data_IF_118549746283
#
_entry.id   IF_118549746283
#
_cell.length_a   1.000
_cell.length_b   1.000
_cell.length_c   1.000
_cell.angle_alpha   90.00
_cell.angle_beta   90.00
_cell.angle_gamma   90.00
#
_symmetry.space_group_name_H-M   'P 1'
#
loop_
_entity.id
_entity.type
_entity.pdbx_description
1 polymer ?
#
# COMPACT_ATOMS: atom_id res chain seq x y z
N UNK A 1 -6.04 -10.15 -20.21
CA UNK A 1 -4.51 -9.66 -21.01
C UNK A 1 -3.51 -10.58 -20.45
N UNK A 2 -2.70 -10.84 -21.59
CA UNK A 2 -1.65 -11.46 -22.03
C UNK A 2 -0.52 -10.62 -21.88
N UNK A 3 0.53 -10.47 -21.54
CA UNK A 3 2.14 -10.12 -22.11
C UNK A 3 3.02 -10.97 -22.55
N UNK A 4 2.73 -12.44 -22.72
CA UNK A 4 3.59 -13.26 -23.34
C UNK A 4 2.47 -14.35 -24.00
N UNK A 5 2.59 -14.69 -25.29
CA UNK A 5 1.34 -15.09 -25.78
C UNK A 5 2.75 -16.60 -26.30
N UNK A 6 2.12 -17.61 -25.55
CA UNK A 6 2.80 -19.53 -25.22
C UNK A 6 2.10 -20.26 -25.89
N UNK A 7 1.07 -19.64 -27.03
CA UNK A 7 -0.08 -20.78 -27.53
C UNK A 7 -1.32 -20.81 -27.06
N UNK A 8 -1.36 -22.58 -26.42
CA UNK A 8 -2.50 -23.07 -25.46
C UNK A 8 -2.22 -23.10 -23.87
N UNK A 9 -0.61 -22.14 -23.72
CA UNK A 9 -0.25 -22.39 -22.13
C UNK A 9 -0.50 -20.61 -22.13
N UNK A 10 -0.72 -19.71 -22.91
CA UNK A 10 -1.03 -18.70 -22.54
C UNK A 10 -1.51 -18.17 -21.55
N UNK A 11 -1.43 -17.13 -20.45
CA UNK A 11 -2.01 -16.97 -19.16
C UNK A 11 -2.53 -15.51 -19.67
N UNK A 12 -3.88 -16.06 -19.33
CA UNK A 12 -4.71 -14.54 -19.11
C UNK A 12 -4.99 -13.97 -18.12
N UNK A 13 -4.83 -12.51 -17.48
CA UNK A 13 -5.40 -11.80 -16.63
C UNK A 13 -6.17 -11.07 -16.62
N UNK A 14 -7.14 -10.77 -15.71
CA UNK A 14 -8.22 -9.75 -15.82
C UNK A 14 -7.69 -8.82 -15.76
N UNK A 15 -8.73 -7.84 -16.92
CA UNK A 15 -8.55 -6.60 -17.18
C UNK A 15 -10.21 -5.42 -16.94
N UNK A 16 -10.61 -5.87 -15.77
CA UNK A 16 -11.64 -5.34 -15.19
C UNK A 16 -12.00 -4.18 -14.51
N UNK A 17 -13.15 -3.15 -14.42
CA UNK A 17 -12.97 -2.02 -13.50
C UNK A 17 -13.44 -2.53 -12.37
N UNK A 18 -14.05 -3.77 -12.27
CA UNK A 18 -14.67 -4.20 -10.88
C UNK A 18 -16.16 -4.04 -11.01
N UNK A 19 -17.07 -4.52 -10.44
CA UNK A 19 -18.60 -4.51 -10.55
C UNK A 19 -19.31 -3.21 -10.50
N UNK A 20 -18.67 -2.71 -9.35
CA UNK A 20 -19.56 -1.42 -9.54
C UNK A 20 -18.85 -0.23 -9.79
N UNK A 21 -17.55 -0.34 -10.95
CA UNK A 21 -17.20 0.61 -11.45
C UNK A 21 -15.77 0.54 -10.68
N UNK A 22 -14.77 1.13 -11.59
CA UNK A 22 -13.28 1.85 -11.29
C UNK A 22 -13.08 2.37 -9.97
N UNK A 23 -12.46 2.11 -9.04
CA UNK A 23 -12.04 3.04 -8.00
C UNK A 23 -13.18 2.58 -6.61
N UNK A 24 -13.98 1.76 -6.87
CA UNK A 24 -15.19 1.40 -5.87
C UNK A 24 -15.33 0.17 -5.05
N UNK A 25 -16.02 0.20 -4.22
CA UNK A 25 -15.42 -1.18 -3.48
C UNK A 25 -16.96 -1.94 -4.23
N UNK A 26 -15.91 -3.29 -4.85
CA UNK A 26 -17.12 -4.07 -5.11
C UNK A 26 -16.41 -5.75 -5.47
N UNK A 27 -16.95 -6.47 -6.33
CA UNK A 27 -16.35 -7.75 -6.63
C UNK A 27 -15.75 -7.76 -8.03
N UNK A 28 -15.19 -8.95 -9.06
CA UNK A 28 -15.14 -9.04 -10.05
C UNK A 28 -15.78 -8.91 -11.96
N UNK A 29 -15.28 -8.43 -13.06
CA UNK A 29 -16.19 -8.11 -13.22
C UNK A 29 -16.37 -6.54 -13.37
N UNK A 30 -17.02 -6.01 -14.60
CA UNK A 30 -17.30 -4.66 -14.97
C UNK A 30 -19.24 -4.15 -14.54
N UNK A 31 -19.44 -2.78 -14.31
CA UNK A 31 -20.23 -2.29 -14.40
C UNK A 31 -21.84 -2.57 -15.29
N UNK A 32 -22.83 -2.45 -15.07
CA UNK A 32 -24.22 -2.57 -16.19
C UNK A 32 -23.53 -1.40 -17.54
N UNK A 33 -23.51 -1.51 -18.85
CA UNK A 33 -23.47 -0.96 -19.47
C UNK A 33 -24.94 -0.68 -20.42
N UNK A 34 -25.84 0.08 -20.08
CA UNK A 34 -27.22 0.14 -20.78
C UNK A 34 -27.02 0.49 -21.86
N UNK A 35 -25.81 0.71 -22.79
CA UNK A 35 -26.39 1.42 -23.97
C UNK A 35 -25.47 0.79 -24.98
N UNK A 36 -24.61 -0.43 -24.35
CA UNK A 36 -23.62 -1.47 -25.01
C UNK A 36 -23.07 -2.88 -24.08
N UNK A 37 -21.71 -3.39 -24.74
CA UNK A 37 -20.86 -4.42 -24.12
C UNK A 37 -20.33 -3.97 -22.44
N UNK A 38 -20.08 -4.69 -21.59
CA UNK A 38 -19.53 -4.56 -20.39
C UNK A 38 -18.20 -3.94 -20.67
N UNK A 39 -17.45 -4.15 -21.58
CA UNK A 39 -16.29 -3.90 -21.86
C UNK A 39 -16.33 -3.19 -23.28
N UNK A 40 -17.09 -2.23 -22.85
CA UNK A 40 -17.66 -1.14 -24.07
C UNK A 40 -16.04 -0.10 -23.70
N UNK A 41 -15.60 -0.03 -22.49
CA UNK A 41 -14.53 0.46 -22.16
C UNK A 41 -13.26 0.81 -22.45
N UNK A 42 -12.81 -0.47 -23.01
CA UNK A 42 -11.92 -1.18 -24.00
C UNK A 42 -11.20 -0.27 -24.78
N UNK A 43 -12.39 -0.04 -25.83
CA UNK A 43 -12.54 1.01 -26.84
C UNK A 43 -12.79 2.71 -26.71
N UNK A 44 -13.89 2.34 -25.76
CA UNK A 44 -14.23 4.15 -25.73
C UNK A 44 -13.34 4.77 -25.05
N UNK A 45 -12.50 3.91 -24.10
CA UNK A 45 -11.42 4.56 -22.84
C UNK A 45 -9.78 3.92 -23.08
N UNK A 46 -9.79 2.75 -23.08
CA UNK A 46 -8.34 2.42 -23.11
C UNK A 46 -7.65 2.15 -24.10
N UNK A 47 -8.20 1.76 -24.76
CA UNK A 47 -7.99 1.50 -26.63
C UNK A 47 -7.65 2.94 -27.53
N UNK A 48 -8.02 4.10 -26.70
CA UNK A 48 -7.86 5.59 -27.77
C UNK A 48 -6.82 5.71 -27.94
N UNK A 49 -6.29 6.07 -29.15
CA UNK A 49 -5.10 6.98 -29.45
C UNK A 49 -4.37 7.47 -28.40
N UNK A 50 -4.74 8.25 -27.33
CA UNK A 50 -4.25 9.09 -26.67
C UNK A 50 -3.75 8.43 -25.24
N UNK A 51 -4.84 7.06 -24.99
CA UNK A 51 -5.08 6.35 -23.69
C UNK A 51 -3.55 5.34 -24.17
N UNK A 52 -3.55 4.66 -25.31
CA UNK A 52 -2.53 4.20 -25.83
C UNK A 52 -1.34 4.48 -25.50
N UNK A 53 -0.97 5.77 -26.33
CA UNK A 53 0.34 6.77 -25.94
C UNK A 53 0.56 6.95 -24.89
N UNK A 54 -0.22 6.94 -23.75
CA UNK A 54 0.14 7.66 -22.45
C UNK A 54 0.73 6.04 -21.95
N UNK A 55 -0.27 4.45 -22.29
CA UNK A 55 0.17 3.20 -21.72
C UNK A 55 1.82 2.94 -21.64
N UNK A 56 1.58 2.87 -23.48
CA UNK A 56 3.39 2.82 -23.77
C UNK A 56 4.21 3.37 -23.62
N UNK A 57 3.73 4.34 -23.53
CA UNK A 57 5.10 5.73 -22.53
C UNK A 57 5.51 5.66 -21.43
N UNK A 58 4.58 5.59 -20.62
CA UNK A 58 4.58 6.06 -19.21
C UNK A 58 4.26 4.53 -18.22
N UNK A 59 3.67 3.46 -18.35
CA UNK A 59 2.97 2.72 -17.79
C UNK A 59 3.89 1.36 -18.18
N UNK A 60 4.00 0.95 -19.79
CA UNK A 60 4.77 0.06 -19.97
C UNK A 60 5.97 -0.40 -19.67
N UNK A 61 6.96 -1.59 -18.85
CA UNK A 61 8.58 -1.47 -18.91
C UNK A 61 8.86 -2.71 -19.36
N UNK A 62 9.65 -2.95 -19.40
CA UNK A 62 9.98 -4.45 -19.88
C UNK A 62 11.29 -4.51 -18.35
N UNK A 63 11.03 -5.91 -17.46
CA UNK A 63 11.95 -5.79 -16.32
C UNK A 63 12.14 -7.56 -16.72
N UNK A 64 13.81 -6.77 -16.27
CA UNK A 64 15.19 -8.39 -16.43
C UNK A 64 15.31 -8.36 -18.17
N UNK A 65 14.92 -7.24 -19.18
CA UNK A 65 14.87 -8.08 -20.37
C UNK A 65 13.99 -8.88 -21.14
N UNK A 66 13.02 -9.21 -20.38
CA UNK A 66 12.27 -10.58 -20.28
C UNK A 66 10.76 -9.91 -20.22
N UNK A 67 10.65 -9.88 -19.05
CA UNK A 67 9.10 -9.77 -18.83
C UNK A 67 8.94 -8.07 -18.65
N UNK A 68 7.49 -8.22 -19.93
CA UNK A 68 6.63 -7.27 -20.24
C UNK A 68 5.67 -6.83 -18.91
N UNK A 69 6.20 -5.61 -18.13
CA UNK A 69 4.92 -5.58 -17.07
C UNK A 69 4.05 -4.56 -17.97
N UNK A 70 3.07 -4.78 -17.65
CA UNK A 70 1.44 -3.98 -18.16
C UNK A 70 0.70 -3.99 -17.48
N UNK A 71 0.03 -2.29 -16.79
CA UNK A 71 -0.87 -1.96 -15.88
C UNK A 71 -1.76 -3.10 -15.72
N UNK A 72 -2.59 -3.35 -14.48
CA UNK A 72 -4.23 -3.89 -14.47
C UNK A 72 -4.93 -2.87 -14.41
N UNK A 73 -6.26 -2.84 -14.46
CA UNK A 73 -7.04 -1.79 -15.25
C UNK A 73 -7.35 -0.72 -13.44
N UNK A 74 -7.50 -1.15 -12.31
CA UNK A 74 -7.38 -0.41 -10.79
C UNK A 74 -5.55 0.46 -11.07
N UNK A 75 -4.82 -0.56 -11.29
CA UNK A 75 -3.59 0.83 -11.55
C UNK A 75 -3.57 1.64 -12.10
N UNK A 76 -4.08 1.53 -13.62
CA UNK A 76 -4.26 2.23 -14.66
C UNK A 76 -4.61 3.62 -13.80
N UNK A 77 -6.09 3.10 -13.94
CA UNK A 77 -7.48 3.95 -13.50
C UNK A 77 -6.75 5.07 -11.73
N UNK A 78 -6.45 4.52 -11.12
CA UNK A 78 -6.17 5.38 -10.03
C UNK A 78 -4.49 6.44 -9.72
N UNK A 79 -3.65 5.70 -10.74
CA UNK A 79 -2.72 6.52 -11.43
C UNK A 79 -3.19 7.80 -12.45
N UNK A 80 -4.24 7.78 -13.07
CA UNK A 80 -4.63 8.73 -13.99
C UNK A 80 -5.41 9.47 -13.06
N UNK A 81 -6.50 9.21 -11.86
CA UNK A 81 -7.11 10.06 -11.74
C UNK A 81 -6.45 10.73 -10.50
N UNK A 82 -5.21 10.36 -9.87
CA UNK A 82 -4.18 10.83 -8.65
C UNK A 82 -3.61 11.69 -9.50
N UNK A 83 -3.22 11.79 -10.91
CA UNK A 83 -2.29 12.82 -11.63
C UNK A 83 -3.35 14.26 -12.20
N UNK A 84 -4.48 13.26 -12.58
CA UNK A 84 -5.46 14.59 -13.04
C UNK A 84 -6.05 15.37 -11.28
N UNK A 85 -6.55 14.76 -10.40
CA UNK A 85 -6.95 15.83 -9.52
C UNK A 85 -5.77 16.30 -8.97
N UNK A 86 -4.63 15.71 -8.61
CA UNK A 86 -3.41 16.94 -8.55
C UNK A 86 -3.28 18.32 -9.55
N UNK A 87 -3.12 17.74 -10.67
CA UNK A 87 -3.11 18.61 -11.77
C UNK A 87 -4.10 19.63 -11.33
N UNK A 88 -5.47 19.80 -11.01
CA UNK A 88 -6.40 20.29 -10.87
C UNK A 88 -6.39 21.46 -9.79
N UNK A 89 -5.92 20.47 -8.25
CA UNK A 89 -6.00 20.80 -7.33
C UNK A 89 -4.61 21.42 -7.05
N UNK A 90 -3.44 21.05 -7.09
CA UNK A 90 -2.39 21.31 -6.60
C UNK A 90 -1.63 20.76 -5.46
N UNK A 91 -0.53 21.37 -4.68
CA UNK A 91 0.15 20.79 -3.38
C UNK A 91 -0.79 20.41 -2.50
N UNK A 92 -0.78 20.07 -1.57
CA UNK A 92 -1.78 20.30 -0.12
C UNK A 92 -2.49 19.18 -0.05
N UNK A 93 -2.98 18.19 -0.81
CA UNK A 93 -3.62 17.23 -0.78
C UNK A 93 -3.49 15.94 -0.06
N UNK A 94 -4.47 15.24 0.44
CA UNK A 94 -4.49 13.98 1.05
C UNK A 94 -4.89 13.34 0.02
N UNK A 95 -4.47 11.51 0.07
CA UNK A 95 -5.22 10.91 -0.69
C UNK A 95 -4.72 9.18 -0.15
N UNK A 96 -6.20 8.28 0.12
CA UNK A 96 -6.06 7.34 0.42
C UNK A 96 -6.25 6.28 -0.88
N UNK A 97 -5.35 5.80 -0.88
CA UNK A 97 -5.24 4.31 -1.86
C UNK A 97 -5.68 2.77 -0.66
N UNK A 98 -6.91 2.05 -0.92
CA UNK A 98 -7.50 1.36 -0.46
C UNK A 98 -7.07 0.17 -1.56
N UNK A 99 -5.89 -0.52 -1.64
CA UNK A 99 -5.81 -1.83 -2.59
C UNK A 99 -4.98 -2.79 -1.51
N UNK A 100 -5.82 -3.87 -1.77
CA UNK A 100 -5.75 -5.07 -1.57
C UNK A 100 -4.70 -5.86 -1.60
N UNK A 101 -3.74 -6.87 -0.61
CA UNK A 101 -2.27 -7.49 -0.71
C UNK A 101 -2.91 -8.05 -2.13
N UNK A 102 -1.44 -8.50 -3.02
CA UNK A 102 -1.77 -8.97 -4.03
C UNK A 102 -2.20 -8.09 -5.37
N UNK A 103 -2.33 -6.83 -4.95
CA UNK A 103 -2.75 -6.08 -6.00
C UNK A 103 -1.88 -5.48 -6.82
N UNK A 104 -0.62 -5.47 -6.50
CA UNK A 104 0.79 -5.27 -7.12
C UNK A 104 1.13 -3.26 -7.13
N UNK A 105 0.70 -3.11 -5.57
CA UNK A 105 0.95 -1.57 -4.76
C UNK A 105 2.27 -1.04 -5.41
N UNK A 106 3.58 -2.20 -5.39
CA UNK A 106 4.63 -1.33 -5.44
C UNK A 106 4.72 -0.82 -6.64
N UNK A 107 3.87 -1.75 -8.13
CA UNK A 107 3.94 -0.86 -9.44
C UNK A 107 3.00 0.27 -9.21
N UNK A 108 1.92 0.50 -8.86
CA UNK A 108 1.28 1.83 -8.49
C UNK A 108 1.89 3.36 -8.44
N UNK A 109 2.81 2.59 -7.09
CA UNK A 109 3.50 3.14 -6.40
C UNK A 109 4.86 3.99 -6.80
N UNK A 110 4.99 3.07 -7.84
CA UNK A 110 6.24 3.65 -8.65
C UNK A 110 5.77 4.81 -9.90
N UNK A 111 4.79 4.46 -10.19
CA UNK A 111 4.23 5.14 -11.86
C UNK A 111 3.45 6.12 -10.90
N UNK A 112 3.26 6.35 -9.89
CA UNK A 112 2.54 7.37 -9.18
C UNK A 112 3.86 8.46 -8.76
N UNK A 113 5.21 7.61 -8.53
CA UNK A 113 6.45 8.48 -7.84
C UNK A 113 6.69 9.70 -9.49
N UNK A 114 6.86 8.56 -10.55
CA UNK A 114 7.24 9.40 -11.85
C UNK A 114 6.20 10.11 -12.27
N UNK A 115 5.07 9.63 -11.71
CA UNK A 115 4.22 10.62 -12.90
C UNK A 115 3.97 12.42 -12.62
N UNK A 116 4.06 11.77 -10.44
CA UNK A 116 4.05 13.56 -9.97
C UNK A 116 5.44 14.06 -10.05
N UNK A 117 6.29 13.57 -10.04
CA UNK A 117 7.50 13.54 -10.38
C UNK A 117 8.15 14.40 -11.50
N UNK A 118 6.90 14.42 -12.77
CA UNK A 118 7.31 15.08 -13.99
C UNK A 118 6.14 15.69 -14.32
N UNK A 119 5.05 15.98 -12.97
CA UNK A 119 4.07 16.57 -13.30
C UNK A 119 3.74 18.51 -13.20
N UNK A 120 3.67 18.61 -14.55
CA UNK A 120 3.66 20.48 -14.69
C UNK A 120 1.89 20.76 -14.47
N UNK A 121 2.22 21.92 -13.78
CA UNK A 121 0.48 23.02 -13.69
C UNK A 121 0.21 23.45 -14.82
N UNK A 122 -0.62 23.97 -15.33
CA UNK A 122 -1.59 24.70 -16.76
C UNK A 122 -0.65 26.02 -16.78
N UNK A 123 0.28 26.59 -15.66
CA UNK A 123 1.43 27.22 -15.87
C UNK A 123 2.66 26.59 -16.87
N UNK A 124 2.89 25.50 -16.56
CA UNK A 124 4.03 24.69 -17.27
C UNK A 124 5.35 25.00 -15.85
N UNK A 125 4.89 25.08 -14.37
CA UNK A 125 5.72 24.97 -13.44
C UNK A 125 5.80 23.74 -12.80
N UNK A 126 6.36 23.21 -12.33
CA UNK A 126 6.28 21.92 -11.59
C UNK A 126 5.19 21.76 -10.77
N UNK A 127 4.67 20.85 -9.96
CA UNK A 127 3.75 21.02 -9.10
C UNK A 127 4.32 20.49 -8.02
N UNK A 128 5.22 19.42 -7.86
CA UNK A 128 6.11 19.24 -6.55
C UNK A 128 8.13 19.24 -7.43
N UNK A 129 8.83 19.77 -6.13
CA UNK A 129 9.98 20.14 -6.60
C UNK A 129 10.91 18.39 -6.13
N UNK A 130 10.07 17.61 -5.27
CA UNK A 130 10.29 16.09 -5.13
C UNK A 130 9.22 15.15 -4.83
N UNK A 131 9.55 14.01 -4.79
CA UNK A 131 8.45 13.31 -4.35
C UNK A 131 9.63 12.18 -3.67
N UNK A 132 8.59 11.77 -2.37
CA UNK A 132 9.34 11.19 -1.23
C UNK A 132 8.45 9.89 -0.93
N UNK A 133 9.34 8.51 -1.45
CA UNK A 133 8.52 7.15 -1.07
C UNK A 133 8.86 6.47 -0.19
N UNK A 134 7.93 6.60 0.96
CA UNK A 134 8.01 5.90 2.82
C UNK A 134 7.83 4.53 2.51
N UNK A 135 8.81 3.66 3.16
CA UNK A 135 8.74 2.68 3.01
C UNK A 135 8.96 2.05 4.90
N UNK A 136 7.80 1.18 5.20
CA UNK A 136 8.11 0.96 6.64
C UNK A 136 9.40 -0.52 6.66
N UNK A 137 9.34 -1.32 5.92
CA UNK A 137 10.72 -2.54 5.97
C UNK A 137 11.60 -2.42 4.83
N UNK A 138 12.85 -2.94 5.41
CA UNK A 138 14.30 -2.60 4.35
C UNK A 138 13.99 -3.65 3.64
N UNK A 139 13.36 -5.08 3.37
CA UNK A 139 13.61 -5.92 2.46
C UNK A 139 12.08 -5.71 1.81
N UNK A 140 11.23 -4.58 1.71
CA UNK A 140 10.33 -4.02 0.93
C UNK A 140 10.73 -2.83 0.03
N UNK A 141 11.86 -2.24 0.96
CA UNK A 141 12.22 -0.85 0.41
C UNK A 141 13.57 -1.44 -0.80
N UNK A 142 13.92 -2.66 -0.83
CA UNK A 142 14.97 -3.14 -1.91
C UNK A 142 14.16 -3.59 -3.00
N UNK A 143 12.52 -4.57 -2.87
CA UNK A 143 12.11 -4.74 -3.75
C UNK A 143 11.26 -3.64 -4.47
N UNK A 144 11.01 -2.44 -3.63
CA UNK A 144 10.36 -1.24 -3.89
C UNK A 144 10.92 -0.31 -4.92
N UNK A 145 12.37 -0.28 -4.54
CA UNK A 145 13.48 0.26 -5.02
C UNK A 145 14.03 -0.28 -6.42
N UNK A 146 13.98 -1.68 -6.53
CA UNK A 146 14.37 -1.65 -7.62
C UNK A 146 13.79 -1.70 -8.76
N UNK A 147 12.15 -2.31 -8.22
CA UNK A 147 10.51 -1.53 -8.71
C UNK A 147 10.78 0.10 -9.62
N UNK A 148 11.32 0.86 -8.61
CA UNK A 148 11.21 2.50 -9.19
C UNK A 148 12.02 2.37 -9.76
N UNK A 149 13.17 1.92 -9.83
CA UNK A 149 14.49 2.04 -10.32
C UNK A 149 14.52 1.43 -11.70
N UNK A 150 13.68 0.40 -12.08
CA UNK A 150 13.61 -0.27 -13.22
C UNK A 150 12.58 0.43 -14.17
N UNK A 151 11.88 1.47 -13.77
CA UNK A 151 10.87 2.12 -14.63
C UNK A 151 12.31 3.65 -14.78
N UNK A 152 13.27 3.88 -13.95
CA UNK A 152 14.51 5.21 -14.84
C UNK A 152 15.46 5.07 -15.91
N UNK A 153 14.50 5.87 -16.98
CA UNK A 153 15.28 5.80 -17.95
C UNK A 153 15.89 7.44 -18.01
N UNK A 154 16.11 8.09 -16.86
CA UNK A 154 17.42 8.94 -16.74
C UNK A 154 17.70 8.68 -15.83
N UNK A 155 19.37 8.61 -15.68
CA UNK A 155 20.12 8.35 -14.66
C UNK A 155 20.27 9.64 -13.59
N UNK A 156 20.33 9.24 -12.42
CA UNK A 156 20.16 9.44 -11.55
C UNK A 156 18.85 10.56 -10.64
N UNK A 157 17.70 10.51 -11.43
CA UNK A 157 16.78 10.75 -10.68
C UNK A 157 15.81 10.12 -9.73
N UNK A 158 16.26 9.14 -9.47
CA UNK A 158 15.89 8.17 -8.17
C UNK A 158 17.21 8.45 -6.84
N UNK A 159 16.74 8.47 -6.09
CA UNK A 159 18.06 8.68 -4.69
C UNK A 159 17.46 7.50 -3.37
N UNK A 160 17.88 6.53 -3.18
CA UNK A 160 17.94 5.34 -2.41
C UNK A 160 18.78 5.64 -0.92
N UNK A 161 17.70 6.54 -0.11
CA UNK A 161 18.54 6.33 1.52
C UNK A 161 17.75 5.18 2.12
N UNK A 162 18.78 4.31 2.16
CA UNK A 162 18.57 3.26 2.93
C UNK A 162 19.05 3.04 4.43
N UNK A 163 19.26 1.67 5.11
CA UNK A 163 19.96 1.99 6.27
C UNK A 163 21.41 2.48 6.33
N UNK A 164 22.00 1.83 5.33
CA UNK A 164 23.16 2.32 5.30
C UNK A 164 23.78 4.00 5.06
N UNK A 165 22.63 4.42 4.83
CA UNK A 165 22.57 6.11 5.20
C UNK A 165 21.98 7.21 6.01
N UNK A 166 22.20 7.84 6.76
CA UNK A 166 21.65 8.42 7.36
C UNK A 166 20.75 9.64 7.39
N UNK A 167 20.20 10.62 8.20
CA UNK A 167 19.35 11.51 8.19
C UNK A 167 20.11 12.57 7.12
N UNK A 168 21.24 12.79 7.44
CA UNK A 168 21.80 13.94 6.51
C UNK A 168 22.04 13.81 5.22
N UNK A 169 22.45 12.57 4.60
CA UNK A 169 21.94 11.81 3.31
C UNK A 169 20.66 12.32 2.76
N UNK A 170 19.58 12.39 3.45
CA UNK A 170 17.98 12.67 3.01
C UNK A 170 17.92 14.38 2.90
N UNK A 171 18.68 14.80 4.43
CA UNK A 171 18.30 16.32 3.98
C UNK A 171 19.31 16.91 2.43
N UNK A 172 20.79 16.49 2.19
CA UNK A 172 20.85 16.69 1.24
C UNK A 172 20.51 16.11 -0.15
N UNK A 173 19.71 15.27 -0.29
CA UNK A 173 18.79 14.76 -1.09
C UNK A 173 17.74 15.79 -1.67
N UNK A 174 16.96 16.28 -0.25
CA UNK A 174 16.43 17.01 -0.68
C UNK A 174 16.31 18.42 -0.59
N UNK A 175 17.40 18.92 -0.27
CA UNK A 175 18.07 20.15 -0.70
C UNK A 175 18.56 20.37 -2.38
N UNK A 176 19.24 19.01 -2.57
CA UNK A 176 19.30 18.72 -4.02
C UNK A 176 18.84 18.67 -4.93
N UNK A 177 17.76 18.68 -4.58
CA UNK A 177 16.78 18.36 -5.37
C UNK A 177 16.02 17.68 -6.11
N UNK A 178 16.49 15.99 -5.69
CA UNK A 178 16.38 14.90 -6.12
C UNK A 178 14.95 14.88 -6.05
N UNK A 179 14.73 13.96 -7.51
CA UNK A 179 13.02 13.93 -8.29
C UNK A 179 12.36 13.42 -7.64
N UNK A 180 13.07 12.17 -6.86
CA UNK A 180 12.57 11.01 -6.33
C UNK A 180 13.55 10.49 -5.67
N UNK A 181 12.72 10.40 -3.95
CA UNK A 181 13.75 10.12 -2.80
C UNK A 181 13.08 8.87 -2.43
N UNK A 182 13.65 7.68 -2.28
CA UNK A 182 13.09 6.35 -1.63
C UNK A 182 13.62 6.41 -0.12
N UNK A 183 12.88 6.25 1.01
CA UNK A 183 13.41 6.77 2.72
C UNK A 183 12.33 5.61 3.29
N UNK A 184 13.01 5.68 4.85
CA UNK A 184 12.06 4.63 5.74
C UNK A 184 11.28 5.36 6.62
N UNK A 185 10.57 4.72 7.01
CA UNK A 185 9.41 5.40 7.91
C UNK A 185 10.36 6.04 8.83
N UNK A 186 11.54 5.49 9.72
CA UNK A 186 12.53 6.37 10.80
C UNK A 186 12.65 7.09 10.60
N UNK A 187 12.99 7.97 8.99
CA UNK A 187 13.87 9.14 8.81
C UNK A 187 12.69 10.39 8.42
N UNK A 188 11.57 9.78 8.15
CA UNK A 188 10.39 11.02 7.84
C UNK A 188 10.32 11.78 8.81
N UNK A 189 10.93 12.12 10.23
CA UNK A 189 11.14 13.53 10.93
C UNK A 189 11.77 14.72 10.22
N UNK A 190 13.04 13.76 9.56
CA UNK A 190 13.76 14.98 8.55
C UNK A 190 13.12 15.81 7.66
N UNK A 191 12.09 15.22 6.91
CA UNK A 191 11.11 15.00 6.03
C UNK A 191 10.55 16.88 6.24
N UNK A 192 9.85 16.61 7.39
CA UNK A 192 8.93 18.15 8.07
C UNK A 192 10.27 18.86 8.33
N UNK A 193 11.23 18.76 9.20
CA UNK A 193 12.54 19.71 9.69
C UNK A 193 12.36 20.63 8.37
N UNK A 194 12.72 19.70 7.16
CA UNK A 194 13.40 20.37 5.84
C UNK A 194 12.58 20.85 5.15
N UNK A 195 11.21 20.20 4.77
CA UNK A 195 10.16 21.23 4.06
C UNK A 195 9.84 22.69 4.63
N UNK A 196 10.05 22.63 5.91
CA UNK A 196 9.13 23.99 6.82
C UNK A 196 10.58 25.14 6.24
N UNK A 197 11.59 24.34 5.90
CA UNK A 197 13.01 25.73 5.83
C UNK A 197 12.83 25.62 4.12
N UNK A 198 12.09 24.79 3.02
CA UNK A 198 12.14 25.37 1.93
C UNK A 198 11.19 25.92 1.41
N UNK A 199 10.97 27.70 1.83
CA UNK A 199 10.01 28.08 1.35
C UNK A 199 9.41 28.20 -0.29
N UNK A 200 8.10 27.78 -0.83
CA UNK A 200 7.97 27.86 -1.83
C UNK A 200 8.42 26.99 -2.95
N UNK A 201 8.54 25.65 -2.39
CA UNK A 201 8.88 24.31 -2.38
C UNK A 201 7.79 23.55 -1.97
N UNK A 202 6.79 22.64 -3.10
CA UNK A 202 6.00 22.05 -2.57
C UNK A 202 6.42 19.73 -2.69
N UNK A 203 6.06 19.12 -2.13
CA UNK A 203 6.74 18.36 -2.03
C UNK A 203 5.24 16.99 -1.60
N UNK A 204 5.25 15.59 -2.62
CA UNK A 204 4.87 15.01 -2.39
C UNK A 204 5.45 13.32 -1.95
N UNK A 205 4.45 13.18 -0.56
CA UNK A 205 4.99 11.67 0.09
C UNK A 205 3.75 10.59 -0.39
N UNK A 206 4.55 9.68 -0.89
CA UNK A 206 4.01 8.12 -0.72
C UNK A 206 4.06 7.20 0.04
N UNK A 207 3.43 6.96 0.87
CA UNK A 207 3.20 5.65 2.34
C UNK A 207 2.44 4.47 1.64
N UNK A 208 3.83 3.54 1.72
CA UNK A 208 3.53 1.99 1.70
C UNK A 208 3.30 1.44 2.90
N UNK A 209 2.52 0.50 2.80
CA UNK A 209 1.90 -0.01 3.87
C UNK A 209 1.67 0.76 5.25
N UNK A 210 0.44 1.68 5.48
CA UNK A 210 0.20 2.36 6.47
C UNK A 210 0.02 1.74 7.83
N UNK A 211 0.52 0.55 7.45
CA UNK A 211 -0.79 -0.54 8.99
C UNK A 211 0.49 -1.76 9.07
N UNK A 212 1.97 -1.27 8.71
CA UNK A 212 2.74 -2.94 9.24
C UNK A 212 2.55 -2.85 10.43
N UNK A 213 2.13 -4.42 11.13
CA UNK A 213 2.56 -5.00 12.38
C UNK A 213 4.01 -5.25 12.44
N UNK A 214 4.96 -4.89 13.21
CA UNK A 214 6.21 -5.01 13.31
C UNK A 214 6.35 -4.10 14.74
N UNK A 215 6.33 -4.74 15.79
CA UNK A 215 6.98 -4.56 17.36
C UNK A 215 7.56 -2.90 17.15
N UNK A 216 7.21 -2.25 18.40
CA UNK A 216 7.32 -0.98 18.97
C UNK A 216 8.46 -0.81 19.22
N UNK A 217 10.12 -0.91 18.65
CA UNK A 217 10.74 -0.67 18.24
C UNK A 217 11.16 0.42 17.37
N UNK A 218 10.43 0.54 16.06
CA UNK A 218 10.10 1.29 15.33
C UNK A 218 9.86 2.75 15.48
N UNK A 219 8.70 2.16 16.05
CA UNK A 219 7.89 3.55 16.90
C UNK A 219 8.54 4.27 17.66
N UNK A 220 9.67 3.54 18.55
CA UNK A 220 10.45 4.26 19.67
C UNK A 220 11.14 5.00 18.98
N UNK A 221 12.02 4.43 17.80
CA UNK A 221 12.78 4.96 17.33
C UNK A 221 12.24 6.51 16.37
N UNK A 222 11.47 6.02 15.78
CA UNK A 222 10.55 7.55 15.18
C UNK A 222 10.22 8.59 16.21
N UNK A 223 9.94 7.63 17.49
CA UNK A 223 9.34 8.77 18.66
C UNK A 223 11.03 9.51 18.83
N UNK A 224 11.97 8.48 19.27
CA UNK A 224 12.94 9.48 19.86
C UNK A 224 13.96 10.23 18.53
N UNK A 225 13.35 9.84 17.12
CA UNK A 225 13.70 10.73 16.26
C UNK A 225 13.40 12.33 16.45
N UNK A 226 11.90 12.34 16.20
CA UNK A 226 11.21 13.01 16.75
C UNK A 226 11.27 13.95 18.29
N UNK A 227 11.76 13.70 19.15
CA UNK A 227 12.03 14.02 20.35
C UNK A 227 13.31 14.30 20.92
N UNK A 228 13.57 15.36 21.04
CA UNK A 228 15.15 15.87 21.70
C UNK A 228 15.42 15.41 23.11
N UNK A 229 14.14 15.06 23.41
CA UNK A 229 13.78 14.43 25.08
C UNK A 229 13.28 13.25 25.05
N UNK A 230 13.62 12.27 26.01
CA UNK A 230 13.43 11.16 26.74
C UNK A 230 12.33 11.49 27.70
N UNK A 231 11.33 12.84 27.85
CA UNK A 231 10.35 13.09 28.61
C UNK A 231 8.95 13.07 28.04
N UNK A 232 9.07 13.46 26.65
CA UNK A 232 7.83 13.35 25.48
C UNK A 232 8.10 11.59 25.43
N UNK A 233 8.74 10.62 25.14
CA UNK A 233 8.48 9.35 25.50
C UNK A 233 7.63 8.48 26.85
N UNK A 234 8.12 9.13 27.95
CA UNK A 234 7.32 8.68 29.21
C UNK A 234 6.18 9.05 29.26
N UNK A 235 6.15 10.65 28.75
CA UNK A 235 4.36 11.25 28.65
C UNK A 235 3.24 10.31 28.33
N UNK A 236 4.42 9.92 27.07
CA UNK A 236 3.36 9.52 26.12
C UNK A 236 2.55 7.87 26.37
N UNK A 237 3.77 6.89 27.06
CA UNK A 237 3.38 5.69 27.54
C UNK A 237 2.61 5.74 28.67
N UNK A 238 2.46 6.92 29.35
CA UNK A 238 1.56 7.00 30.69
C UNK A 238 0.54 7.73 30.27
N UNK A 239 -0.05 7.65 28.88
CA UNK A 239 -1.18 8.70 28.66
C UNK A 239 -1.60 7.72 27.99
N UNK A 240 -1.05 6.05 27.46
CA UNK A 240 -2.00 5.41 26.86
C UNK A 240 -1.97 4.02 27.60
N UNK A 241 -1.17 4.30 28.44
CA UNK A 241 -1.51 2.95 29.82
C UNK A 241 -0.80 1.45 28.55
N UNK A 242 0.13 1.85 27.60
CA UNK A 242 0.10 1.06 27.01
C UNK A 242 1.87 0.41 27.05
N UNK A 243 2.53 -0.80 27.14
CA UNK A 243 3.86 -0.56 27.23
C UNK A 243 4.32 -0.45 26.20
N UNK A 244 5.50 0.37 26.20
CA UNK A 244 6.18 0.59 24.65
C UNK A 244 6.51 -0.33 23.72
N UNK A 245 6.53 -1.53 23.74
CA UNK A 245 6.63 -2.42 22.95
C UNK A 245 4.93 -3.02 22.07
N UNK A 246 3.92 -2.02 22.14
CA UNK A 246 2.28 -2.37 21.92
C UNK A 246 2.34 -1.08 20.68
N UNK A 247 3.15 -0.17 20.42
CA UNK A 247 2.31 1.11 19.78
C UNK A 247 2.62 0.33 18.26
N UNK A 248 1.48 0.81 17.77
CA UNK A 248 1.98 0.67 16.49
C UNK A 248 2.17 1.53 15.60
N UNK A 249 3.16 1.41 14.69
CA UNK A 249 4.10 2.28 13.63
C UNK A 249 2.93 3.47 13.44
N UNK A 250 1.69 2.83 12.60
CA UNK A 250 1.24 3.66 11.99
C UNK A 250 0.27 4.35 12.83
N UNK A 251 -0.22 4.22 14.32
CA UNK A 251 -0.86 4.95 14.99
C UNK A 251 0.26 5.95 15.20
N UNK A 252 1.61 6.04 15.47
CA UNK A 252 2.76 6.71 16.00
C UNK A 252 2.93 7.58 14.32
N UNK A 253 2.81 7.30 13.12
CA UNK A 253 2.39 8.26 12.17
C UNK A 253 1.34 9.02 12.19
N UNK A 254 -0.05 8.55 12.12
CA UNK A 254 -0.96 8.97 12.04
C UNK A 254 -0.60 10.36 13.32
N UNK A 255 -0.79 10.15 14.20
CA UNK A 255 -0.46 10.76 15.28
C UNK A 255 0.87 12.09 15.08
N UNK A 256 1.54 11.61 14.57
CA UNK A 256 2.56 12.91 14.10
C UNK A 256 1.90 13.62 13.08
N UNK A 257 1.23 13.29 12.68
CA UNK A 257 0.94 13.84 10.94
C UNK A 257 -0.22 14.93 11.26
N UNK A 258 -0.91 14.39 12.82
CA UNK A 258 -2.10 15.14 13.24
C UNK A 258 -1.57 16.05 13.93
N UNK A 259 -0.45 15.92 14.90
CA UNK A 259 0.47 17.00 15.62
C UNK A 259 0.64 17.89 14.93
N UNK A 260 1.39 18.09 13.54
CA UNK A 260 1.93 19.40 13.22
C UNK A 260 0.83 19.87 12.01
N UNK A 261 -1.01 19.33 11.86
CA UNK A 261 -1.71 20.10 11.24
C UNK A 261 -1.56 19.41 9.45
N UNK A 262 -2.11 20.39 8.61
CA UNK A 262 -2.08 20.09 7.47
C UNK A 262 -0.89 21.37 6.58
N UNK A 263 0.15 20.53 5.87
CA UNK A 263 0.77 21.26 5.36
C UNK A 263 0.72 21.85 3.87
N UNK A 264 0.37 23.13 3.46
CA UNK A 264 -0.21 23.63 2.49
C UNK A 264 0.79 22.77 0.68
N UNK A 265 2.39 22.34 1.43
CA UNK A 265 2.99 22.45 0.07
C UNK A 265 3.54 20.61 0.38
N UNK A 266 3.02 20.30 1.13
CA UNK A 266 2.75 18.14 1.67
C UNK A 266 1.58 18.31 1.00
N UNK A 267 1.87 16.93 -0.17
CA UNK A 267 0.40 16.42 -0.52
C UNK A 267 0.93 14.74 0.14
N UNK A 268 -0.04 14.19 0.66
CA UNK A 268 0.37 12.54 0.97
C UNK A 268 -0.74 11.73 -0.07
N UNK A 269 -0.16 10.69 -0.67
CA UNK A 269 -0.25 9.46 -0.81
C UNK A 269 -0.35 8.28 -0.55
N UNK A 270 -1.17 7.75 0.50
CA UNK A 270 -1.24 6.65 1.66
C UNK A 270 -1.51 5.61 0.91
N UNK A 271 -0.40 5.10 0.29
CA UNK A 271 -1.53 3.61 -0.15
C UNK A 271 -1.10 2.08 0.96
N UNK A 272 -2.62 1.31 1.21
CA UNK A 272 -2.46 0.46 2.31
C UNK A 272 -4.04 -0.46 1.60
N UNK A 273 -3.93 -1.90 2.20
CA UNK A 273 -5.01 -2.81 2.33
C UNK A 273 -6.16 -3.06 3.25
N UNK A 274 -5.57 -2.46 4.60
CA UNK A 274 -7.04 -2.08 5.56
C UNK A 274 -6.63 -1.01 6.17
N UNK A 275 -7.23 0.16 5.96
CA UNK A 275 -6.83 1.25 6.51
C UNK A 275 -7.98 1.28 8.15
N UNK A 276 -7.02 1.60 8.91
CA UNK A 276 -7.76 2.21 10.14
C UNK A 276 -8.75 3.44 10.34
N UNK A 277 -9.47 3.49 11.24
CA UNK A 277 -10.49 4.81 11.07
C UNK A 277 -9.90 5.99 11.49
N UNK A 278 -8.29 6.00 11.83
CA UNK A 278 -7.42 7.08 12.12
C UNK A 278 -6.97 7.93 11.06
N UNK A 279 -6.41 6.35 10.15
CA UNK A 279 -5.89 6.57 8.63
C UNK A 279 -7.06 7.16 7.21
N UNK A 280 -8.30 6.72 7.55
CA UNK A 280 -9.38 7.20 7.09
C UNK A 280 -9.64 8.83 7.47
N UNK A 281 -9.46 9.17 8.85
CA UNK A 281 -10.04 10.55 8.94
C UNK A 281 -8.43 11.45 8.41
N UNK A 282 -7.39 10.91 8.51
CA UNK A 282 -6.50 11.45 8.04
C UNK A 282 -6.02 11.73 6.48
N UNK A 283 -6.33 10.58 5.89
CA UNK A 283 -5.94 10.59 3.87
C UNK A 283 -7.44 10.80 3.49
N UNK A 284 -8.40 10.10 4.14
CA UNK A 284 -9.77 9.63 3.16
C UNK A 284 -10.42 11.29 2.76
N UNK A 285 -11.04 11.12 1.76
CA UNK A 285 -11.98 12.03 1.65
C UNK A 285 -12.96 12.50 1.80
N UNK A 286 -13.28 13.32 3.15
CA UNK A 286 -14.47 14.07 3.73
C UNK A 286 -15.78 14.02 3.06
N UNK A 287 -16.45 13.34 3.05
CA UNK A 287 -18.28 13.43 2.34
C UNK A 287 -19.23 14.55 3.35
N UNK A 288 -20.24 14.42 2.73
CA UNK A 288 -21.01 16.53 3.26
C UNK A 288 -21.57 15.33 4.72
N UNK A 289 -21.66 14.28 5.01
CA UNK A 289 -22.12 13.19 6.25
C UNK A 289 -21.42 13.09 7.30
N UNK A 290 -20.11 14.01 7.05
CA UNK A 290 -18.82 13.76 7.76
C UNK A 290 -18.22 11.95 7.69
N UNK A 291 -18.35 11.29 7.31
CA UNK A 291 -17.38 10.40 7.09
C UNK A 291 -16.63 10.43 6.00
N UNK A 292 -15.37 9.68 6.25
CA UNK A 292 -14.42 9.91 5.48
C UNK A 292 -13.96 8.16 4.56
N UNK A 293 -13.96 8.58 3.21
CA UNK A 293 -13.62 7.04 2.47
C UNK A 293 -12.62 7.30 1.33
N UNK A 294 -11.90 6.26 1.14
CA UNK A 294 -10.62 6.22 0.20
C UNK A 294 -10.79 7.15 -0.95
N UNK A 295 -10.27 7.21 -1.83
CA UNK A 295 -10.03 8.17 -2.42
C UNK A 295 -10.14 7.15 -4.06
N UNK A 296 -9.67 5.63 -3.72
CA UNK A 296 -9.30 4.79 -4.78
C UNK A 296 -9.83 3.32 -3.66
N UNK A 297 -10.43 2.57 -4.44
CA UNK A 297 -10.68 1.14 -3.97
C UNK A 297 -10.33 -0.09 -5.02
N UNK A 298 -9.11 -1.08 -4.15
CA UNK A 298 -9.45 -1.91 -4.97
C UNK A 298 -9.86 -3.20 -4.07
N UNK A 299 -10.99 -3.96 -3.61
CA UNK A 299 -11.07 -4.49 -2.77
C UNK A 299 -10.89 -5.59 -2.81
N UNK A 300 -10.52 -6.77 -1.70
CA UNK A 300 -10.03 -7.91 -1.28
C UNK A 300 -11.53 -8.68 -1.92
N UNK A 301 -12.46 -8.49 -1.88
CA UNK A 301 -13.52 -9.38 -2.75
C UNK A 301 -13.43 -9.88 -3.84
N UNK A 302 -12.60 -8.12 -4.82
CA UNK A 302 -12.61 -8.28 -6.25
C UNK A 302 -11.31 -9.15 -6.46
N UNK A 303 -10.31 -8.99 -5.65
CA UNK A 303 -8.96 -9.44 -6.15
C UNK A 303 -9.37 -11.03 -5.65
N UNK A 304 -9.77 -11.61 -4.54
CA UNK A 304 -10.36 -12.88 -5.04
C UNK A 304 -10.73 -13.43 -6.05
N UNK A 305 -12.01 -12.81 -6.75
CA UNK A 305 -13.02 -13.15 -7.47
C UNK A 305 -11.79 -12.85 -8.88
N UNK A 306 -11.24 -12.33 -8.64
CA UNK A 306 -10.63 -12.14 -10.07
C UNK A 306 -9.11 -13.14 -9.79
N UNK A 307 -9.00 -13.92 -8.71
CA UNK A 307 -7.97 -14.83 -8.87
C UNK A 307 -6.49 -14.38 -8.42
N UNK A 308 -6.47 -13.05 -8.11
CA UNK A 308 -4.98 -12.62 -7.64
C UNK A 308 -4.71 -13.24 -5.97
N UNK A 309 -5.66 -13.47 -5.47
CA UNK A 309 -5.43 -13.58 -3.52
C UNK A 309 -6.47 -14.51 -3.28
N UNK A 310 -6.08 -15.57 -2.49
CA UNK A 310 -7.13 -16.91 -2.20
C UNK A 310 -7.64 -16.46 -1.31
N UNK A 311 -9.33 -17.09 -1.50
CA UNK A 311 -9.78 -17.17 -0.56
C UNK A 311 -9.87 -17.39 0.74
N UNK A 312 -8.96 -16.60 1.50
CA UNK A 312 -9.00 -17.18 3.01
C UNK A 312 -10.35 -17.75 4.03
N UNK A 313 -11.66 -17.35 3.35
CA UNK A 313 -13.03 -17.92 3.80
C UNK A 313 -12.96 -19.18 3.80
N UNK A 314 -12.99 -19.40 2.30
CA UNK A 314 -13.24 -20.92 2.03
C UNK A 314 -12.28 -21.98 2.63
N UNK A 315 -10.81 -22.05 3.17
CA UNK A 315 -9.94 -22.51 3.84
C UNK A 315 -9.95 -22.31 5.10
N UNK A 316 -10.55 -21.58 5.85
CA UNK A 316 -10.83 -21.23 7.44
C UNK A 316 -11.52 -21.94 8.10
N UNK A 317 -11.00 -22.43 9.09
CA UNK A 317 -12.01 -23.12 10.23
C UNK A 317 -11.57 -22.59 11.32
N UNK A 318 -12.71 -22.27 12.27
CA UNK A 318 -12.58 -21.59 13.70
C UNK A 318 -11.84 -22.73 14.66
N UNK A 319 -10.97 -21.70 15.31
CA UNK A 319 -10.02 -22.80 16.43
C UNK A 319 -11.53 -23.50 17.04
N UNK A 320 -12.61 -23.21 17.31
CA UNK A 320 -13.45 -23.51 18.19
C UNK A 320 -14.22 -25.39 17.34
N UNK A 321 -14.31 -24.98 16.27
CA UNK A 321 -14.67 -26.23 15.08
C UNK A 321 -13.48 -27.10 15.33
N UNK A 322 -12.19 -26.60 15.21
CA UNK A 322 -11.02 -27.20 14.64
C UNK A 322 -11.58 -28.17 16.19
N UNK A 323 -11.41 -27.96 17.46
CA UNK A 323 -11.40 -27.95 18.94
C UNK A 323 -11.98 -29.17 19.14
N UNK A 324 -13.84 -28.80 18.78
CA UNK A 324 -14.99 -29.99 18.34
C UNK A 324 -14.84 -30.96 17.75
N UNK A 325 -13.82 -31.09 16.50
CA UNK A 325 -13.60 -31.94 16.12
C UNK A 325 -12.61 -32.95 16.09
N UNK A 326 -11.82 -32.38 17.04
CA UNK A 326 -10.79 -32.85 17.50
C UNK A 326 -11.36 -34.00 18.72
N UNK A 327 -11.85 -32.90 19.71
CA UNK A 327 -12.24 -33.89 20.65
C UNK A 327 -14.02 -34.20 20.79
N UNK A 328 -14.44 -35.20 20.88
CA UNK A 328 -15.90 -35.44 20.88
C UNK A 328 -16.37 -35.71 22.87
N UNK A 329 -15.73 -34.99 22.94
CA UNK A 329 -15.95 -33.90 24.81
C UNK A 329 -16.96 -33.32 24.67
N UNK A 330 -18.02 -33.26 25.73
CA UNK A 330 -18.87 -31.61 26.22
C UNK A 330 -18.09 -30.70 26.92
N UNK A 331 -18.04 -29.45 26.54
CA UNK A 331 -18.23 -28.44 27.37
C UNK A 331 -18.06 -28.66 28.99
N UNK A 332 -16.74 -28.46 29.20
CA UNK A 332 -16.07 -28.27 31.00
C UNK A 332 -16.53 -26.90 31.07
N UNK A 333 -17.92 -26.64 32.07
CA UNK A 333 -18.82 -25.33 32.47
C UNK A 333 -17.89 -25.08 33.25
N UNK A 334 -16.68 -25.46 34.05
CA UNK A 334 -15.60 -24.58 35.62
C UNK A 334 -14.75 -24.03 35.12
N UNK A 335 -14.55 -23.68 33.43
CA UNK A 335 -13.30 -22.90 33.38
C UNK A 335 -13.64 -21.28 33.27
N UNK A 336 -13.68 -20.51 33.49
CA UNK A 336 -13.46 -18.60 33.37
C UNK A 336 -13.30 -18.70 31.55
N UNK A 337 -14.12 -18.25 31.01
CA UNK A 337 -13.91 -18.07 29.58
C UNK A 337 -12.40 -17.84 28.80
N UNK A 338 -12.10 -16.98 29.61
CA UNK A 338 -10.89 -16.31 29.05
C UNK A 338 -9.90 -16.89 29.42
N UNK A 339 -9.54 -17.70 30.30
CA UNK A 339 -8.73 -18.84 30.65
C UNK A 339 -8.52 -20.22 29.43
N UNK A 340 -10.17 -20.46 29.39
CA UNK A 340 -10.56 -21.41 28.33
C UNK A 340 -10.11 -21.68 27.20
N UNK A 341 -10.18 -19.88 26.66
CA UNK A 341 -9.80 -19.83 25.37
C UNK A 341 -8.37 -19.76 25.12
N UNK A 342 -7.81 -19.63 26.32
CA UNK A 342 -6.56 -19.75 25.82
C UNK A 342 -5.50 -20.55 25.96
N UNK A 343 -6.51 -21.77 26.96
CA UNK A 343 -5.64 -23.16 26.38
C UNK A 343 -6.40 -23.80 25.44
N UNK A 344 -7.34 -23.55 24.89
CA UNK A 344 -8.11 -24.15 23.73
C UNK A 344 -7.12 -23.92 22.72
N UNK A 345 -6.60 -22.72 22.48
CA UNK A 345 -5.67 -21.86 21.44
C UNK A 345 -4.38 -22.74 21.51
N UNK A 346 -3.70 -22.44 22.61
CA UNK A 346 -2.73 -23.66 22.52
C UNK A 346 -2.77 -25.02 22.78
N UNK A 347 -3.92 -25.94 22.75
CA UNK A 347 -3.80 -27.01 22.29
C UNK A 347 -4.18 -26.98 21.04
N UNK A 348 -4.86 -26.08 20.05
CA UNK A 348 -5.21 -26.43 19.05
C UNK A 348 -3.86 -26.02 18.33
N UNK A 349 -2.95 -24.96 18.65
CA UNK A 349 -1.63 -24.67 17.88
C UNK A 349 -0.69 -26.06 17.96
N UNK A 350 -0.60 -26.68 18.96
CA UNK A 350 0.11 -27.91 19.12
C UNK A 350 -0.62 -28.97 19.03
N UNK A 351 -1.48 -28.97 18.22
CA UNK A 351 -1.91 -30.20 18.27
C UNK A 351 -1.28 -31.03 16.78
N UNK A 352 -0.93 -32.41 17.00
CA UNK A 352 -0.30 -32.76 15.88
C UNK A 352 -1.27 -33.30 14.75
N UNK A 353 -2.76 -32.91 14.50
CA UNK A 353 -3.36 -33.40 13.58
C UNK A 353 -2.88 -31.87 13.10
N UNK A 354 -3.40 -30.69 13.73
CA UNK A 354 -3.83 -29.17 13.15
C UNK A 354 -2.14 -28.72 12.65
N UNK A 355 -0.96 -29.19 12.89
CA UNK A 355 0.54 -29.28 12.09
C UNK A 355 0.49 -29.93 11.22
N UNK A 356 -0.11 -30.61 11.26
CA UNK A 356 0.02 -32.20 9.85
C UNK A 356 -1.23 -31.13 8.43
N UNK A 357 -2.25 -30.83 9.06
CA UNK A 357 -2.97 -29.71 8.25
C UNK A 357 -2.46 -29.17 7.57
N UNK A 358 -1.48 -27.73 8.39
CA UNK A 358 -0.58 -26.62 8.04
C UNK A 358 0.67 -27.36 7.35
N UNK A 359 1.12 -28.18 7.50
CA UNK A 359 2.27 -29.16 6.90
C UNK A 359 1.86 -29.46 5.39
N UNK A 360 0.91 -30.35 4.81
CA UNK A 360 -0.22 -30.95 3.98
C UNK A 360 -0.43 -29.44 3.16
N UNK A 361 -0.85 -28.21 3.80
CA UNK A 361 -1.16 -26.80 2.81
C UNK A 361 0.11 -26.22 2.09
N UNK A 362 1.10 -26.14 3.66
CA UNK A 362 2.15 -25.47 2.39
C UNK A 362 2.45 -26.22 1.46
N UNK A 363 2.65 -27.80 1.65
CA UNK A 363 3.61 -28.26 0.71
C UNK A 363 2.53 -28.39 -0.23
N UNK A 364 0.96 -28.62 -0.41
CA UNK A 364 0.68 -28.20 -1.64
C UNK A 364 0.53 -27.20 -2.14
N UNK A 365 0.46 -26.26 -1.62
CA UNK A 365 0.71 -25.24 -1.99
C UNK A 365 1.97 -24.42 -2.35
N UNK A 366 3.01 -24.74 -2.31
CA UNK A 366 4.60 -24.72 -1.93
C UNK A 366 4.69 -25.62 -3.24
N UNK A 367 4.10 -26.81 -3.99
CA UNK A 367 3.99 -27.37 -5.20
C UNK A 367 3.38 -26.89 -6.69
N UNK A 368 2.07 -25.92 -6.20
CA UNK A 368 1.23 -25.50 -7.04
C UNK A 368 2.38 -24.14 -7.51
N UNK A 369 2.65 -23.67 -6.76
CA UNK A 369 3.45 -22.28 -6.90
C UNK A 369 4.77 -22.38 -7.30
N UNK A 370 5.29 -23.27 -7.21
CA UNK A 370 7.17 -23.37 -7.34
C UNK A 370 6.99 -24.26 -8.18
N UNK A 371 6.79 -25.82 -8.34
CA UNK A 371 6.96 -26.72 -9.19
C UNK A 371 6.81 -26.35 -10.78
N UNK A 372 6.41 -25.49 -11.01
CA UNK A 372 6.33 -24.69 -12.41
C UNK A 372 7.42 -23.07 -12.58
N UNK A 373 8.02 -23.71 -11.58
CA UNK A 373 9.66 -22.68 -11.46
C UNK A 373 10.77 -23.57 -12.03
#
# INVERSE_FOLDING_TARGET
MATRLAGKDTHFLPFNQGSNGAGRDGGAGNPPNPNGYLTAYLWEEVFQKNSMMDILQKFMSLQDGKTLIFPRYHQLDVVRKLVADVRQKGAGQHYLIQHSAGSGKSNSIAWTAYRLASLFNTENKPVFASVIVVTDRTVLDAQLQETISGFDHTLGAVEAIGEDKNSGDLRDAINNGARIIITTLQKFPVIYTEVNKTAGKNYAVIIDEAHSSQTGTSALKLKAALADTEDALREYAELEGKAEDEIDPEDALVKELTSHGRHKNLSFFAFTATPKAATLELFGTEYPDGSHHPFHIYSMRQAIEEGFILDVLQNYMTYSTCFKIAKTIPDNPDLPASRAAKLIRKYEELHPYNISQKAKIIVETFRETTSHK
#
